data_IF_356609276968
#
_entry.id   IF_356609276968
#
_cell.length_a   1.000
_cell.length_b   1.000
_cell.length_c   1.000
_cell.angle_alpha   90.00
_cell.angle_beta   90.00
_cell.angle_gamma   90.00
#
_symmetry.space_group_name_H-M   'P 1'
#
loop_
_entity.id
_entity.type
_entity.pdbx_description
1 polymer ?
#
# COMPACT_ATOMS: atom_id res chain seq x y z
N UNK A 1 62.83 -27.80 48.62
CA UNK A 1 62.22 -29.20 48.84
C UNK A 1 60.94 -29.45 48.11
N UNK A 2 61.06 -30.49 47.02
CA UNK A 2 60.05 -30.80 45.84
C UNK A 2 59.49 -32.02 46.48
N UNK A 3 58.28 -32.00 46.91
CA UNK A 3 57.73 -32.79 47.45
C UNK A 3 56.77 -34.09 46.59
N UNK A 4 56.39 -33.66 45.37
CA UNK A 4 55.66 -34.16 44.37
C UNK A 4 56.66 -34.43 43.73
N UNK A 5 57.69 -34.07 42.82
CA UNK A 5 58.78 -34.63 41.86
C UNK A 5 57.86 -34.23 40.66
N UNK A 6 57.75 -32.94 40.54
CA UNK A 6 57.45 -32.11 39.19
C UNK A 6 58.77 -30.91 38.69
N UNK A 7 59.63 -30.72 39.41
CA UNK A 7 60.90 -30.05 39.37
C UNK A 7 60.46 -28.77 39.26
N UNK A 8 59.50 -28.36 40.25
CA UNK A 8 58.76 -26.72 40.66
C UNK A 8 59.01 -27.19 42.46
N UNK A 9 59.82 -26.27 43.04
CA UNK A 9 60.15 -26.48 44.63
C UNK A 9 59.00 -26.15 44.98
N UNK A 10 58.73 -26.59 46.43
CA UNK A 10 57.61 -26.45 47.11
C UNK A 10 56.88 -24.98 47.84
N UNK A 11 58.40 -23.99 47.40
CA UNK A 11 58.18 -22.62 48.26
C UNK A 11 57.99 -21.70 46.99
N UNK A 12 57.62 -21.82 45.64
CA UNK A 12 56.86 -21.49 44.03
C UNK A 12 56.34 -21.94 43.74
N UNK A 13 55.67 -23.81 44.22
CA UNK A 13 54.90 -24.34 43.29
C UNK A 13 53.57 -24.16 44.52
N UNK A 14 52.30 -24.02 43.76
CA UNK A 14 51.15 -23.35 44.29
C UNK A 14 50.20 -24.67 45.01
N UNK A 15 50.69 -25.82 43.80
CA UNK A 15 50.40 -27.58 44.25
C UNK A 15 51.60 -28.17 45.20
N UNK A 16 51.91 -28.01 45.95
CA UNK A 16 53.53 -28.99 46.32
C UNK A 16 52.68 -30.22 46.67
N UNK A 17 51.58 -30.62 46.21
CA UNK A 17 52.08 -32.43 46.34
C UNK A 17 50.86 -32.89 44.99
N UNK A 18 50.81 -32.25 43.95
CA UNK A 18 50.17 -32.54 43.12
C UNK A 18 51.31 -32.21 42.20
N UNK A 19 52.08 -33.01 41.52
CA UNK A 19 53.09 -33.32 40.38
C UNK A 19 52.45 -32.89 38.89
N UNK A 20 51.39 -32.87 38.85
CA UNK A 20 50.49 -32.58 37.37
C UNK A 20 50.17 -30.90 37.55
N UNK A 21 50.33 -30.55 38.65
CA UNK A 21 50.04 -28.56 38.80
C UNK A 21 51.02 -28.14 39.34
N UNK A 22 51.29 -27.07 38.88
CA UNK A 22 52.44 -26.28 40.06
C UNK A 22 51.83 -24.83 39.98
N UNK A 23 50.65 -24.10 38.76
CA UNK A 23 50.77 -22.73 38.49
C UNK A 23 48.84 -22.65 38.94
N UNK A 24 48.50 -21.63 39.12
CA UNK A 24 47.23 -21.27 39.56
C UNK A 24 46.95 -19.57 39.07
N UNK A 25 46.98 -19.38 37.81
CA UNK A 25 47.00 -18.08 37.40
C UNK A 25 45.80 -17.07 38.11
N UNK A 26 44.04 -17.54 38.55
CA UNK A 26 43.23 -16.75 38.69
C UNK A 26 43.59 -16.83 40.54
N UNK A 27 43.90 -17.74 40.60
CA UNK A 27 44.09 -17.79 42.13
C UNK A 27 42.56 -18.34 42.94
N UNK A 28 41.68 -19.49 41.84
CA UNK A 28 40.90 -20.43 42.34
C UNK A 28 41.30 -21.64 43.28
N UNK A 29 42.36 -21.90 43.10
CA UNK A 29 42.79 -23.42 43.33
C UNK A 29 42.35 -24.49 42.47
N UNK A 30 42.59 -24.02 41.68
CA UNK A 30 42.52 -25.24 40.32
C UNK A 30 43.73 -25.08 39.50
N UNK A 31 44.20 -26.08 39.31
CA UNK A 31 45.88 -25.80 38.39
C UNK A 31 45.60 -25.62 37.12
N UNK A 32 46.25 -25.09 36.67
CA UNK A 32 46.50 -24.07 35.31
C UNK A 32 45.80 -25.40 34.03
N UNK A 33 46.66 -26.77 34.62
CA UNK A 33 46.65 -27.81 33.80
C UNK A 33 45.61 -28.65 33.49
N UNK A 34 44.52 -28.48 34.41
CA UNK A 34 43.16 -28.75 34.94
C UNK A 34 42.20 -28.19 34.87
N UNK A 35 41.99 -26.43 35.11
CA UNK A 35 41.55 -25.51 34.75
C UNK A 35 41.06 -25.23 32.99
N UNK A 36 39.93 -25.01 32.77
CA UNK A 36 39.43 -24.63 31.48
C UNK A 36 39.79 -23.32 31.10
N UNK A 37 39.72 -22.72 32.33
CA UNK A 37 39.30 -20.92 31.67
C UNK A 37 40.21 -20.48 33.25
N UNK A 38 41.95 -20.41 32.54
CA UNK A 38 43.12 -20.03 33.54
C UNK A 38 42.74 -18.44 33.82
N UNK A 39 42.01 -17.73 33.66
CA UNK A 39 41.93 -16.24 33.59
C UNK A 39 40.82 -16.10 34.41
N UNK A 40 39.59 -16.50 34.51
CA UNK A 40 38.70 -16.92 34.94
C UNK A 40 37.31 -15.20 34.39
N UNK A 41 37.96 -14.97 32.98
CA UNK A 41 37.39 -14.50 32.53
C UNK A 41 35.80 -14.30 31.49
N UNK A 42 35.35 -16.25 31.49
CA UNK A 42 34.32 -16.77 31.03
C UNK A 42 34.06 -16.81 29.88
N UNK A 43 35.40 -16.91 28.90
CA UNK A 43 35.86 -17.78 27.77
C UNK A 43 36.44 -19.07 28.35
N UNK A 44 36.67 -19.97 27.73
CA UNK A 44 36.98 -21.49 27.77
C UNK A 44 38.80 -21.21 27.17
N UNK A 45 39.66 -21.59 27.60
CA UNK A 45 41.29 -22.05 26.99
C UNK A 45 40.82 -22.02 25.42
N UNK A 46 39.88 -23.25 25.02
CA UNK A 46 39.51 -23.58 24.18
C UNK A 46 38.59 -22.75 22.83
N UNK A 47 38.18 -22.10 23.62
CA UNK A 47 37.40 -20.65 23.02
C UNK A 47 38.32 -19.87 22.78
N UNK A 48 39.10 -19.15 23.45
CA UNK A 48 40.33 -18.02 23.03
C UNK A 48 41.39 -19.04 21.78
N UNK A 49 41.65 -20.12 21.89
CA UNK A 49 42.63 -20.79 21.20
C UNK A 49 41.91 -20.66 19.42
N UNK A 50 40.28 -20.49 19.76
CA UNK A 50 38.94 -20.26 18.22
C UNK A 50 39.49 -19.25 18.12
N UNK A 51 39.46 -18.14 18.79
CA UNK A 51 39.37 -16.65 18.46
C UNK A 51 40.71 -15.79 18.57
N UNK A 52 41.82 -16.34 19.46
CA UNK A 52 42.94 -16.01 18.95
C UNK A 52 43.73 -15.30 20.03
N UNK A 53 42.83 -14.89 21.05
CA UNK A 53 42.56 -14.58 22.95
C UNK A 53 43.69 -15.64 23.48
N UNK A 54 44.83 -14.67 24.71
CA UNK A 54 45.55 -15.38 25.54
C UNK A 54 44.71 -15.91 27.00
N UNK A 55 45.01 -17.26 27.12
CA UNK A 55 44.13 -17.64 28.20
C UNK A 55 44.54 -17.73 29.62
N UNK A 56 45.43 -16.32 29.75
CA UNK A 56 46.47 -15.96 30.95
C UNK A 56 45.93 -14.80 30.70
N UNK A 57 45.11 -14.09 30.34
CA UNK A 57 44.77 -12.42 29.84
C UNK A 57 43.08 -12.31 29.58
N UNK A 58 42.84 -12.15 30.56
CA UNK A 58 40.94 -11.72 30.85
C UNK A 58 40.59 -10.38 29.36
N UNK A 59 41.78 -9.97 29.00
CA UNK A 59 41.63 -8.97 28.44
C UNK A 59 42.69 -8.44 27.05
N UNK A 60 43.02 -9.24 26.22
CA UNK A 60 44.36 -9.75 25.32
C UNK A 60 44.70 -8.49 24.84
N UNK A 61 43.86 -7.68 24.47
CA UNK A 61 44.59 -6.02 23.61
C UNK A 61 44.27 -5.35 24.55
N UNK A 62 44.28 -4.81 25.79
CA UNK A 62 43.84 -4.02 26.79
C UNK A 62 43.52 -2.90 26.71
N UNK A 63 42.12 -2.77 26.75
CA UNK A 63 41.00 -2.07 25.85
C UNK A 63 40.19 -1.91 26.80
N UNK A 64 40.24 -2.56 28.15
CA UNK A 64 39.43 -2.42 29.50
C UNK A 64 38.69 -3.12 29.33
N UNK A 65 38.13 -3.67 27.93
CA UNK A 65 36.87 -5.01 28.01
C UNK A 65 37.05 -6.09 28.31
N UNK A 66 36.44 -7.15 29.04
CA UNK A 66 37.00 -8.44 28.56
C UNK A 66 36.54 -9.10 27.40
N UNK A 67 37.91 -10.16 27.41
CA UNK A 67 37.71 -10.88 26.27
C UNK A 67 35.91 -11.59 25.86
N UNK A 68 35.96 -12.05 27.07
CA UNK A 68 34.18 -12.96 26.39
C UNK A 68 33.61 -11.97 26.51
N UNK A 69 33.62 -10.47 26.78
CA UNK A 69 32.20 -9.57 26.91
C UNK A 69 32.40 -8.88 25.80
N UNK A 70 33.86 -8.75 25.23
CA UNK A 70 34.14 -8.09 23.35
C UNK A 70 33.54 -8.64 22.33
N UNK A 71 33.30 -8.13 21.43
CA UNK A 71 33.08 -8.52 20.19
C UNK A 71 34.09 -8.73 19.09
N UNK A 72 35.38 -7.71 19.56
CA UNK A 72 36.55 -7.40 18.65
C UNK A 72 37.60 -7.60 19.57
N UNK A 73 38.32 -8.72 20.56
CA UNK A 73 38.82 -8.98 21.53
C UNK A 73 40.65 -9.57 21.03
N UNK A 74 40.68 -8.49 20.07
CA UNK A 74 42.10 -8.61 19.66
C UNK A 74 42.33 -6.88 18.53
N UNK A 75 41.64 -6.21 18.55
CA UNK A 75 41.19 -4.65 18.15
C UNK A 75 40.96 -3.62 19.20
N UNK A 76 41.93 -3.14 20.10
CA UNK A 76 42.17 -2.18 21.16
C UNK A 76 41.08 -1.29 21.07
N UNK A 77 40.83 -1.00 19.37
CA UNK A 77 40.25 0.39 19.07
C UNK A 77 38.43 -0.01 18.77
N UNK A 78 38.25 -1.44 19.05
CA UNK A 78 36.67 -1.61 18.65
C UNK A 78 36.14 -2.60 19.70
N UNK A 79 35.13 -2.16 20.42
CA UNK A 79 34.52 -3.23 21.52
C UNK A 79 33.29 -3.98 21.17
N UNK A 80 32.48 -3.31 19.93
CA UNK A 80 31.26 -3.68 19.52
C UNK A 80 31.17 -3.72 18.25
N UNK A 81 30.28 -4.88 17.40
CA UNK A 81 30.01 -5.21 16.15
C UNK A 81 28.30 -5.39 16.45
N UNK A 82 27.65 -4.60 16.12
CA UNK A 82 26.04 -4.51 16.40
C UNK A 82 25.16 -5.48 15.66
N UNK A 83 25.23 -6.04 14.17
CA UNK A 83 25.17 -6.31 13.18
C UNK A 83 25.71 -7.41 13.10
N UNK A 84 27.03 -7.96 13.65
CA UNK A 84 27.67 -9.43 14.01
C UNK A 84 28.10 -9.52 12.47
N UNK A 85 28.55 -8.58 11.63
CA UNK A 85 29.35 -9.11 10.60
C UNK A 85 30.70 -9.03 10.09
N UNK A 86 31.62 -8.65 11.56
CA UNK A 86 32.85 -9.14 12.01
C UNK A 86 33.72 -7.80 11.78
N UNK A 87 32.88 -6.31 11.56
CA UNK A 87 33.70 -5.17 11.28
C UNK A 87 32.77 -4.76 12.46
N UNK A 88 33.85 -3.72 13.50
CA UNK A 88 33.68 -3.09 14.70
C UNK A 88 32.83 -1.46 14.17
N UNK A 89 31.84 -1.44 15.15
CA UNK A 89 31.06 -0.30 15.21
C UNK A 89 31.61 1.23 14.62
N UNK A 90 33.19 1.25 15.60
CA UNK A 90 34.04 2.26 14.66
C UNK A 90 34.28 2.93 13.68
N UNK A 91 34.67 1.95 12.93
CA UNK A 91 35.13 1.25 11.50
C UNK A 91 33.95 0.79 10.75
N UNK A 92 32.68 0.04 11.27
CA UNK A 92 31.55 0.23 10.57
C UNK A 92 31.02 1.60 9.80
N UNK A 93 29.92 1.63 8.71
CA UNK A 93 29.57 3.26 8.69
C UNK A 93 27.78 2.62 8.26
N UNK A 94 27.12 1.56 8.68
CA UNK A 94 26.33 0.57 8.73
C UNK A 94 25.98 -0.56 9.94
N UNK A 95 26.38 0.52 11.44
CA UNK A 95 26.56 -0.51 12.43
C UNK A 95 25.33 -1.75 12.49
N UNK A 96 24.18 -1.11 12.23
CA UNK A 96 23.43 -2.40 12.77
C UNK A 96 22.53 -3.00 11.31
N UNK A 97 23.68 -2.59 10.12
CA UNK A 97 23.16 -3.17 8.79
C UNK A 97 21.82 -3.53 8.17
N UNK A 98 20.25 -2.87 8.53
CA UNK A 98 19.50 -1.83 8.01
C UNK A 98 18.76 -0.93 6.61
N UNK A 99 20.68 -0.68 6.03
CA UNK A 99 20.59 -0.37 4.47
C UNK A 99 20.57 1.04 4.76
N UNK A 100 20.53 1.63 6.09
CA UNK A 100 20.85 3.31 6.25
C UNK A 100 22.07 3.48 7.21
N UNK A 101 23.19 4.51 6.40
CA UNK A 101 24.32 4.75 6.53
C UNK A 101 24.25 5.55 8.01
N UNK A 102 25.18 5.66 8.87
CA UNK A 102 25.17 6.34 10.13
C UNK A 102 25.13 7.98 9.81
N UNK A 103 25.67 8.08 8.52
CA UNK A 103 26.07 9.72 8.16
C UNK A 103 24.00 10.02 7.86
N UNK A 104 23.73 9.14 7.39
CA UNK A 104 22.38 9.60 6.64
C UNK A 104 21.05 9.59 8.39
N UNK A 105 21.39 8.48 9.10
CA UNK A 105 20.94 8.41 9.85
C UNK A 105 20.98 9.39 10.54
N UNK A 106 21.90 9.86 11.17
CA UNK A 106 22.83 11.50 12.10
C UNK A 106 21.41 12.41 12.04
N UNK A 107 21.42 12.35 10.62
CA UNK A 107 20.06 13.37 9.58
C UNK A 107 19.12 13.06 9.97
N UNK A 108 18.65 12.44 9.76
CA UNK A 108 16.91 11.70 9.79
C UNK A 108 16.36 11.56 10.89
N UNK A 109 17.43 11.35 11.60
CA UNK A 109 16.53 11.29 13.77
C UNK A 109 16.74 9.67 14.12
N UNK A 110 17.49 8.76 13.30
CA UNK A 110 17.65 7.24 13.29
C UNK A 110 18.21 6.68 14.76
N UNK A 111 18.11 5.83 15.39
CA UNK A 111 19.76 5.07 15.78
C UNK A 111 20.33 4.32 15.36
N UNK A 112 21.68 4.20 15.24
CA UNK A 112 22.57 3.41 14.53
C UNK A 112 22.58 2.18 14.78
N UNK A 113 21.89 1.94 16.36
CA UNK A 113 22.45 0.56 16.81
C UNK A 113 21.31 -0.20 17.06
N UNK A 114 19.90 0.07 15.86
CA UNK A 114 18.60 -0.02 16.49
C UNK A 114 18.01 0.13 14.83
N UNK A 115 18.12 -1.13 14.09
CA UNK A 115 17.64 -1.20 12.51
C UNK A 115 16.45 -1.10 12.21
N UNK A 116 15.45 -0.35 13.33
CA UNK A 116 13.78 -0.65 13.24
C UNK A 116 13.56 0.80 14.33
N UNK A 117 13.55 1.90 14.11
CA UNK A 117 14.00 3.51 14.80
C UNK A 117 12.25 3.37 15.42
N UNK A 118 11.16 2.63 14.72
CA UNK A 118 9.84 2.99 15.55
C UNK A 118 9.29 1.99 15.62
N UNK A 119 9.66 0.79 15.69
CA UNK A 119 9.29 -0.76 16.10
C UNK A 119 8.48 -0.97 15.03
N UNK A 120 7.86 -0.28 13.66
CA UNK A 120 6.93 -0.68 13.04
C UNK A 120 6.72 -2.02 12.20
N UNK A 121 8.03 -2.85 12.21
CA UNK A 121 8.38 -4.06 11.36
C UNK A 121 9.42 -3.60 9.86
N UNK A 122 9.58 -2.10 9.62
CA UNK A 122 10.50 -1.91 8.39
C UNK A 122 11.34 -1.71 9.04
N UNK A 123 12.52 -1.77 7.84
CA UNK A 123 13.93 -1.36 8.60
C UNK A 123 14.19 0.39 8.25
N UNK A 124 15.08 0.96 8.98
CA UNK A 124 14.87 2.33 8.72
C UNK A 124 15.59 2.59 7.15
N UNK A 125 16.33 1.58 7.03
CA UNK A 125 16.92 1.84 5.27
C UNK A 125 15.98 1.41 4.37
N UNK A 126 14.68 0.81 4.67
CA UNK A 126 13.47 0.36 3.32
C UNK A 126 12.39 1.27 4.25
N UNK A 127 12.53 1.89 5.04
CA UNK A 127 11.21 3.31 5.51
C UNK A 127 11.92 4.48 4.93
N UNK A 128 10.41 4.72 4.38
CA UNK A 128 10.22 6.08 3.94
C UNK A 128 10.26 7.36 4.64
N UNK A 129 9.42 6.79 6.27
CA UNK A 129 9.06 7.67 7.34
C UNK A 129 9.54 6.68 8.58
N UNK A 130 10.91 6.86 8.75
CA UNK A 130 11.81 5.65 9.88
C UNK A 130 11.48 6.48 11.71
N UNK A 131 10.77 7.62 11.44
CA UNK A 131 10.07 7.86 12.79
C UNK A 131 8.49 8.13 13.12
N UNK A 132 7.65 7.34 12.38
CA UNK A 132 6.44 7.58 12.38
C UNK A 132 5.87 6.09 12.07
N UNK A 133 5.76 5.01 12.85
CA UNK A 133 5.62 3.82 13.27
C UNK A 133 3.98 3.59 12.65
N UNK A 134 3.62 4.90 11.85
CA UNK A 134 2.03 4.37 11.28
C UNK A 134 2.25 4.76 9.78
N UNK A 135 3.25 4.60 9.49
CA UNK A 135 3.62 5.29 7.82
C UNK A 135 5.06 4.18 7.29
N UNK A 136 5.11 3.61 5.75
CA UNK A 136 6.00 3.16 5.91
C UNK A 136 6.10 3.15 4.36
N UNK A 137 5.52 3.93 3.35
CA UNK A 137 5.64 4.13 1.98
C UNK A 137 4.81 5.35 1.67
N UNK A 138 5.70 6.15 0.83
CA UNK A 138 4.75 6.88 -0.13
C UNK A 138 5.02 6.93 -1.69
N UNK A 139 4.18 6.37 -2.15
CA UNK A 139 3.44 5.39 -3.42
C UNK A 139 4.29 6.74 -4.53
N UNK A 140 4.15 7.98 -4.22
CA UNK A 140 3.87 9.11 -5.21
C UNK A 140 4.94 10.16 -5.13
N UNK A 141 5.55 10.15 -3.86
CA UNK A 141 6.69 10.96 -3.30
C UNK A 141 6.24 12.25 -3.32
N UNK A 142 4.88 12.85 -2.68
CA UNK A 142 4.74 13.74 -2.12
C UNK A 142 4.34 14.11 -0.54
N UNK A 143 5.19 13.45 0.15
CA UNK A 143 5.33 13.78 1.37
C UNK A 143 4.69 13.16 2.33
N UNK A 144 3.61 12.57 1.94
CA UNK A 144 2.30 12.26 2.89
C UNK A 144 2.38 10.79 2.93
N UNK A 145 2.50 9.85 3.85
CA UNK A 145 2.54 8.24 3.64
C UNK A 145 1.14 8.01 3.40
N UNK A 146 1.49 6.78 2.62
CA UNK A 146 0.53 5.91 1.85
C UNK A 146 -1.35 5.60 2.79
N UNK A 147 -0.38 5.49 4.12
CA UNK A 147 -1.84 5.28 5.57
C UNK A 147 -2.49 6.41 5.05
N UNK A 148 -2.16 7.55 5.30
CA UNK A 148 -2.65 9.29 5.93
C UNK A 148 -2.97 9.95 4.69
N UNK A 149 -2.30 9.17 3.21
CA UNK A 149 -2.74 10.25 2.28
C UNK A 149 -4.42 9.47 1.34
N UNK A 150 -5.37 10.35 1.29
CA UNK A 150 -6.42 9.75 0.15
C UNK A 150 -6.43 9.67 -1.19
N UNK A 151 -5.35 10.03 -1.93
CA UNK A 151 -4.72 9.82 -3.16
C UNK A 151 -2.95 9.04 -3.05
N UNK A 152 -3.13 8.06 -3.05
CA UNK A 152 -1.36 7.24 -2.81
C UNK A 152 -0.81 7.61 -3.92
N UNK A 153 -1.34 7.63 -4.87
CA UNK A 153 -0.73 7.74 -6.17
C UNK A 153 -0.84 9.23 -7.02
N UNK A 154 -1.53 9.88 -6.58
CA UNK A 154 -1.47 11.19 -7.18
C UNK A 154 -0.81 12.37 -6.23
N UNK A 155 0.31 12.66 -6.46
CA UNK A 155 0.89 13.60 -5.89
C UNK A 155 0.55 15.25 -5.41
N UNK A 156 -0.37 15.66 -6.32
CA UNK A 156 -1.16 16.71 -6.39
C UNK A 156 -1.88 16.58 -5.59
N UNK A 157 -2.94 15.77 -4.70
CA UNK A 157 -3.84 15.84 -4.27
C UNK A 157 -3.83 14.91 -2.78
N UNK A 158 -3.74 14.98 -1.65
CA UNK A 158 -3.70 14.03 -0.55
C UNK A 158 -4.79 14.12 0.33
N UNK A 159 -5.64 14.82 0.36
CA UNK A 159 -6.57 15.36 0.99
C UNK A 159 -8.22 15.07 0.92
N UNK A 160 -9.14 14.57 0.83
CA UNK A 160 -10.54 14.58 0.65
C UNK A 160 -11.48 15.04 1.98
N UNK A 161 -11.48 16.22 2.23
CA UNK A 161 -12.54 16.19 3.09
C UNK A 161 -13.49 15.75 3.03
N UNK A 162 -14.58 15.67 2.31
CA UNK A 162 -16.04 15.39 2.44
C UNK A 162 -16.03 14.01 2.12
N UNK A 163 -15.06 12.91 1.62
CA UNK A 163 -14.78 11.66 1.67
C UNK A 163 -15.24 11.85 -0.34
N UNK A 164 -15.61 11.99 -0.77
CA UNK A 164 -16.19 12.02 -2.70
C UNK A 164 -15.50 11.80 -3.24
N UNK A 165 -14.28 11.23 -3.51
CA UNK A 165 -13.37 10.76 -4.38
C UNK A 165 -12.82 11.49 -5.55
N UNK A 166 -13.18 13.25 -4.88
CA UNK A 166 -12.58 14.50 -5.80
C UNK A 166 -11.61 14.89 -4.38
N UNK A 167 -10.11 14.89 -4.64
CA UNK A 167 -9.51 15.78 -3.82
C UNK A 167 -9.34 17.24 -3.63
N UNK A 168 -9.32 17.42 -2.75
CA UNK A 168 -9.63 19.22 -1.76
C UNK A 168 -9.16 19.95 -3.39
N UNK A 169 -7.87 19.95 -3.81
CA UNK A 169 -7.48 20.92 -4.82
C UNK A 169 -7.90 20.88 -5.76
N UNK A 170 -8.59 19.76 -6.43
CA UNK A 170 -9.63 19.61 -7.69
C UNK A 170 -10.96 19.67 -7.66
N UNK A 171 -11.25 19.68 -6.11
CA UNK A 171 -12.67 20.17 -5.97
C UNK A 171 -12.86 21.43 -5.70
N UNK A 172 -14.57 22.22 -6.37
CA UNK A 172 -14.62 23.18 -6.09
C UNK A 172 -15.55 23.51 -4.90
N UNK A 173 -15.98 22.54 -4.31
CA UNK A 173 -16.54 22.25 -2.79
C UNK A 173 -15.97 21.22 -1.89
N UNK A 174 -14.77 21.61 -1.46
CA UNK A 174 -14.30 19.84 -0.81
C UNK A 174 -15.35 20.05 0.88
N UNK A 175 -16.27 20.53 1.34
CA UNK A 175 -16.95 20.05 1.98
C UNK A 175 -18.20 19.59 2.17
N UNK A 176 -18.34 19.84 0.63
CA UNK A 176 -19.17 19.21 0.40
C UNK A 176 -19.84 18.02 -0.84
N UNK A 177 -19.99 17.14 -0.13
CA UNK A 177 -19.89 15.57 -1.18
C UNK A 177 -20.77 15.35 -2.40
N UNK A 178 -21.50 16.55 -2.44
CA UNK A 178 -22.73 16.20 -3.18
C UNK A 178 -22.56 17.13 -4.74
N UNK A 179 -20.86 17.98 -4.25
CA UNK A 179 -20.94 18.64 -5.89
C UNK A 179 -19.19 18.62 -5.92
N UNK A 180 -19.01 18.62 -7.02
CA UNK A 180 -17.47 18.66 -7.28
C UNK A 180 -16.73 19.98 -8.53
N UNK A 181 -17.53 20.27 -9.03
CA UNK A 181 -17.33 21.44 -9.75
C UNK A 181 -18.46 22.42 -10.07
N UNK A 182 -18.31 23.05 -10.38
CA UNK A 182 -18.49 24.54 -10.58
C UNK A 182 -18.04 25.24 -12.11
N UNK A 183 -18.59 24.76 -13.05
CA UNK A 183 -18.82 24.84 -14.22
C UNK A 183 -18.70 26.74 -14.86
N UNK A 184 -19.41 27.74 -14.18
CA UNK A 184 -20.03 28.62 -14.32
C UNK A 184 -18.83 29.74 -13.56
N UNK A 185 -18.34 29.29 -12.48
CA UNK A 185 -18.08 29.74 -11.43
C UNK A 185 -18.88 30.85 -10.43
N UNK A 186 -19.66 30.32 -10.42
CA UNK A 186 -20.69 30.97 -9.25
C UNK A 186 -21.09 30.96 -8.72
N UNK A 187 -20.13 29.77 -7.73
CA UNK A 187 -20.37 29.20 -6.16
C UNK A 187 -21.60 28.59 -6.02
N UNK A 188 -22.49 27.76 -7.16
CA UNK A 188 -23.04 26.94 -6.97
C UNK A 188 -23.02 25.60 -7.29
N UNK A 189 -22.75 24.49 -7.22
CA UNK A 189 -22.45 23.05 -7.90
C UNK A 189 -23.24 22.80 -8.87
N UNK A 190 -22.72 22.42 -10.19
CA UNK A 190 -23.22 21.45 -11.31
C UNK A 190 -24.14 20.89 -10.83
N UNK A 191 -24.46 19.97 -9.94
CA UNK A 191 -25.49 19.15 -9.52
C UNK A 191 -26.77 19.78 -8.44
N UNK A 192 -26.63 21.00 -8.34
CA UNK A 192 -27.25 21.85 -7.33
C UNK A 192 -28.12 22.82 -8.59
N UNK A 193 -27.20 22.78 -9.44
CA UNK A 193 -27.97 23.94 -10.72
C UNK A 193 -29.04 23.21 -11.56
N UNK A 194 -28.40 21.65 -12.30
CA UNK A 194 -29.14 20.97 -12.69
C UNK A 194 -30.57 20.73 -12.11
N UNK A 195 -30.04 20.38 -10.46
CA UNK A 195 -31.39 19.92 -9.94
C UNK A 195 -32.43 20.80 -9.54
N UNK A 196 -31.71 22.07 -9.51
CA UNK A 196 -33.12 23.04 -9.66
C UNK A 196 -33.44 23.59 -10.78
N UNK A 197 -32.90 23.40 -12.05
CA UNK A 197 -33.42 22.95 -13.31
C UNK A 197 -34.66 22.30 -13.85
N UNK A 198 -34.13 21.16 -13.25
CA UNK A 198 -35.34 19.62 -12.98
C UNK A 198 -36.53 20.25 -12.54
N UNK A 199 -36.43 21.13 -11.41
CA UNK A 199 -37.38 21.61 -10.12
C UNK A 199 -38.18 22.50 -11.01
N UNK A 200 -37.27 23.60 -11.69
CA UNK A 200 -38.35 24.53 -12.72
C UNK A 200 -38.78 23.91 -13.56
N UNK A 201 -38.64 22.88 -14.68
CA UNK A 201 -38.69 22.45 -15.55
C UNK A 201 -40.13 21.54 -15.32
N UNK A 202 -40.50 21.20 -13.87
CA UNK A 202 -41.37 19.89 -13.75
C UNK A 202 -42.52 21.26 -12.97
N UNK A 203 -42.29 22.16 -12.65
CA UNK A 203 -42.49 23.51 -12.09
C UNK A 203 -43.42 23.49 -12.91
N UNK A 204 -42.98 24.32 -14.36
CA UNK A 204 -43.57 24.44 -15.61
C UNK A 204 -43.69 23.38 -16.40
N UNK A 205 -43.80 22.71 -16.71
CA UNK A 205 -44.72 21.36 -16.99
C UNK A 205 -45.91 21.48 -15.83
N UNK A 206 -46.18 21.58 -14.94
CA UNK A 206 -47.27 20.99 -13.94
C UNK A 206 -47.77 22.23 -14.19
N UNK A 207 -47.44 23.56 -14.78
CA UNK A 207 -48.22 25.07 -15.11
C UNK A 207 -49.10 24.50 -16.47
N UNK A 208 -48.19 24.17 -17.38
CA UNK A 208 -48.97 23.52 -18.54
C UNK A 208 -49.93 22.48 -18.73
N UNK A 209 -49.74 21.66 -17.80
CA UNK A 209 -50.93 20.59 -18.06
C UNK A 209 -52.15 21.29 -17.48
N UNK A 210 -52.13 21.86 -15.55
CA UNK A 210 -52.92 22.76 -15.27
C UNK A 210 -53.33 24.16 -16.47
N UNK A 211 -53.06 24.45 -17.21
CA UNK A 211 -52.92 25.57 -18.12
C UNK A 211 -54.37 24.56 -18.89
N UNK A 212 -53.78 23.67 -19.55
CA UNK A 212 -54.09 22.45 -20.40
C UNK A 212 -55.89 21.93 -19.83
N UNK A 213 -55.69 21.62 -18.79
CA UNK A 213 -56.93 21.16 -18.14
C UNK A 213 -57.71 22.25 -18.13
N UNK A 214 -57.37 23.63 -17.81
CA UNK A 214 -58.63 24.63 -17.57
C UNK A 214 -58.78 24.93 -19.00
N UNK A 215 -58.17 25.30 -19.94
CA UNK A 215 -58.80 25.12 -21.22
C UNK A 215 -59.80 24.54 -21.74
N UNK A 216 -59.26 22.71 -21.81
CA UNK A 216 -60.30 21.15 -21.93
C UNK A 216 -61.46 21.76 -21.07
N UNK A 217 -61.90 22.23 -19.78
CA UNK A 217 -62.46 22.30 -18.60
C UNK A 217 -63.28 23.93 -19.28
N UNK A 218 -62.86 25.06 -19.92
CA UNK A 218 -63.00 25.83 -20.49
C UNK A 218 -64.19 25.66 -21.36
N UNK A 219 -63.41 25.06 -22.58
CA UNK A 219 -64.25 24.48 -23.77
C UNK A 219 -65.13 23.62 -23.44
N UNK A 220 -64.97 22.99 -22.74
CA UNK A 220 -65.91 21.46 -22.41
C UNK A 220 -67.22 22.36 -21.54
N UNK A 221 -66.67 23.06 -20.54
CA UNK A 221 -67.80 23.61 -20.24
C UNK A 221 -69.00 24.92 -21.25
N UNK A 222 -68.34 25.44 -22.12
CA UNK A 222 -68.41 25.99 -23.65
C UNK A 222 -69.70 24.97 -24.16
N UNK A 223 -69.32 24.32 -24.72
CA UNK A 223 -69.46 23.22 -25.22
C UNK A 223 -70.85 22.38 -24.52
N UNK A 224 -70.85 22.31 -23.12
CA UNK A 224 -71.74 21.84 -22.53
C UNK A 224 -73.00 22.76 -22.27
N UNK A 225 -72.69 23.75 -22.11
CA UNK A 225 -73.73 25.13 -22.41
C UNK A 225 -74.27 25.52 -23.47
N UNK A 226 -73.72 25.02 -25.00
CA UNK A 226 -74.00 25.24 -26.19
C UNK A 226 -74.81 23.63 -26.11
N UNK A 227 -74.76 22.60 -25.60
CA UNK A 227 -75.80 21.63 -25.77
C UNK A 227 -77.02 21.76 -24.53
N UNK A 228 -77.32 22.46 -23.98
CA UNK A 228 -78.44 23.23 -23.19
C UNK A 228 -79.61 23.48 -24.11
N UNK A 229 -78.79 24.25 -25.59
CA UNK A 229 -79.61 25.10 -26.44
C UNK A 229 -79.97 24.31 -27.93
N UNK A 230 -79.74 22.87 -27.53
CA UNK A 230 -80.14 22.78 -29.38
C UNK A 230 -80.60 21.01 -29.05
N UNK A 231 -82.08 20.77 -28.76
CA UNK A 231 -82.35 19.25 -28.94
C UNK A 231 -82.93 18.83 -31.01
N UNK A 232 -82.19 17.83 -31.40
CA UNK A 232 -83.34 16.76 -31.99
C UNK A 232 -82.48 16.05 -32.32
N UNK A 233 -83.20 14.76 -32.52
CA UNK A 233 -83.00 13.61 -32.77
C UNK A 233 -82.44 13.43 -34.04
N UNK A 234 -81.11 12.30 -34.27
CA UNK A 234 -81.14 11.02 -35.84
C UNK A 234 -80.51 9.97 -35.41
N UNK A 235 -81.69 8.91 -35.28
CA UNK A 235 -81.65 7.41 -35.89
C UNK A 235 -80.34 6.78 -35.04
N UNK A 236 -80.29 5.62 -34.99
CA UNK A 236 -79.06 4.55 -34.50
C UNK A 236 -80.04 3.86 -36.05
N UNK A 237 -78.83 2.79 -36.64
CA UNK A 237 -78.83 1.61 -37.12
C UNK A 237 -77.43 0.90 -37.11
N UNK A 238 -77.75 -0.27 -36.34
CA UNK A 238 -77.03 -1.13 -36.49
C UNK A 238 -77.23 -2.03 -37.51
N UNK A 239 -75.86 -2.64 -38.16
CA UNK A 239 -75.50 -4.22 -38.20
C UNK A 239 -73.82 -4.75 -38.54
N UNK A 240 -73.68 -5.74 -38.76
CA UNK A 240 -72.63 -6.27 -38.38
C UNK A 240 -71.36 -6.80 -38.65
N UNK A 241 -70.29 -7.28 -38.45
CA UNK A 241 -69.07 -7.42 -38.84
C UNK A 241 -69.19 -8.94 -39.59
N UNK A 242 -68.20 -9.01 -40.77
CA UNK A 242 -67.87 -10.29 -40.95
C UNK A 242 -66.36 -10.82 -40.76
N UNK A 243 -66.44 -11.84 -40.45
CA UNK A 243 -65.10 -12.40 -40.14
C UNK A 243 -63.87 -12.99 -41.16
N UNK A 244 -62.56 -13.49 -40.47
CA UNK A 244 -61.23 -13.66 -41.11
C UNK A 244 -60.81 -13.78 -42.57
N UNK A 245 -59.92 -13.40 -42.47
CA UNK A 245 -58.83 -14.39 -43.45
C UNK A 245 -57.53 -13.38 -43.72
N UNK A 246 -56.66 -14.46 -43.17
CA UNK A 246 -54.90 -14.29 -43.54
C UNK A 246 -54.89 -14.62 -44.58
N UNK A 247 -54.02 -13.52 -45.54
CA UNK A 247 -53.34 -13.73 -47.24
C UNK A 247 -51.82 -13.10 -46.75
N UNK A 248 -51.35 -13.74 -47.10
CA UNK A 248 -49.58 -13.77 -47.40
C UNK A 248 -49.47 -13.02 -48.88
N UNK A 249 -47.90 -13.06 -49.35
CA UNK A 249 -47.52 -12.71 -50.23
C UNK A 249 -48.13 -11.30 -51.27
N UNK A 250 -47.16 -10.23 -51.17
CA UNK A 250 -46.06 -9.84 -52.71
C UNK A 250 -46.23 -8.37 -53.11
N UNK A 251 -44.87 -7.54 -52.92
CA UNK A 251 -44.56 -6.89 -53.50
C UNK A 251 -44.57 -6.05 -54.73
N UNK A 252 -45.06 -4.85 -55.05
CA UNK A 252 -43.17 -4.27 -55.89
C UNK A 252 -43.05 -3.38 -55.54
N UNK A 253 -41.48 -3.11 -55.61
CA UNK A 253 -40.46 -2.29 -55.81
C UNK A 253 -40.84 -1.02 -56.69
N UNK A 254 -39.90 -0.04 -56.08
CA UNK A 254 -39.52 1.10 -56.41
C UNK A 254 -38.20 1.43 -56.31
N UNK A 255 -36.99 1.85 -57.11
CA UNK A 255 -35.69 1.98 -56.62
C UNK A 255 -35.09 2.99 -56.51
N UNK A 256 -33.64 2.19 -56.00
CA UNK A 256 -32.57 2.54 -54.85
C UNK A 256 -31.55 3.93 -56.04
N UNK A 257 -31.62 5.20 -55.31
CA UNK A 257 -30.30 5.58 -54.59
C UNK A 257 -30.00 6.88 -53.66
N UNK A 258 -29.26 6.27 -52.68
CA UNK A 258 -27.56 5.90 -52.72
C UNK A 258 -27.34 6.23 -50.95
N UNK A 259 -28.19 5.07 -49.87
CA UNK A 259 -27.98 5.62 -48.58
C UNK A 259 -26.67 4.61 -47.98
N UNK A 260 -25.58 5.34 -47.76
CA UNK A 260 -24.20 4.25 -47.00
C UNK A 260 -24.93 3.71 -45.75
N UNK A 261 -24.62 2.25 -45.55
CA UNK A 261 -24.99 1.41 -44.13
C UNK A 261 -24.58 2.12 -43.21
N UNK A 262 -24.84 2.23 -42.02
CA UNK A 262 -24.56 2.51 -41.05
C UNK A 262 -23.97 1.29 -40.19
N UNK A 263 -22.50 1.81 -40.29
CA UNK A 263 -21.54 1.09 -39.30
C UNK A 263 -22.00 0.32 -37.94
N UNK A 264 -22.30 -0.83 -37.64
CA UNK A 264 -22.75 -1.72 -36.72
C UNK A 264 -21.40 -1.49 -35.59
N UNK A 265 -21.56 -0.22 -34.61
CA UNK A 265 -21.15 -0.09 -33.22
C UNK A 265 -20.69 -1.65 -32.54
N UNK A 266 -20.19 -2.16 -32.98
CA UNK A 266 -19.51 -3.46 -31.89
C UNK A 266 -19.31 -2.37 -30.82
N UNK A 267 -19.88 -3.21 -29.43
CA UNK A 267 -19.77 -2.56 -28.13
C UNK A 267 -17.81 -2.99 -27.93
N UNK A 268 -17.51 -2.35 -27.54
CA UNK A 268 -16.43 -2.29 -27.23
C UNK A 268 -15.99 -3.63 -26.12
N UNK A 269 -14.93 -4.44 -26.67
CA UNK A 269 -14.77 -5.71 -25.48
C UNK A 269 -14.53 -4.98 -24.34
N UNK A 270 -15.15 -6.12 -22.85
CA UNK A 270 -15.14 -5.49 -21.71
C UNK A 270 -13.79 -6.30 -21.09
N UNK A 271 -13.00 -6.00 -19.98
CA UNK A 271 -12.53 -7.18 -19.52
C UNK A 271 -13.71 -7.86 -18.82
N UNK A 272 -13.05 -9.74 -19.01
CA UNK A 272 -13.80 -10.61 -18.08
C UNK A 272 -13.24 -10.70 -16.74
N UNK A 273 -11.75 -11.06 -17.15
CA UNK A 273 -10.73 -12.03 -15.97
C UNK A 273 -9.33 -10.81 -16.61
N UNK A 274 -8.84 -10.58 -15.02
CA UNK A 274 -7.00 -10.45 -15.50
C UNK A 274 -6.70 -11.41 -14.45
N UNK A 275 -5.40 -11.87 -14.42
CA UNK A 275 -4.69 -12.78 -14.31
C UNK A 275 -2.79 -13.07 -14.05
N UNK A 276 -2.10 -12.79 -13.67
CA UNK A 276 -0.75 -12.88 -13.46
C UNK A 276 -0.03 -14.67 -13.23
N UNK A 277 0.98 -14.74 -14.04
CA UNK A 277 1.20 -16.12 -14.03
C UNK A 277 2.77 -16.65 -13.53
N UNK A 278 3.01 -17.74 -13.64
CA UNK A 278 3.87 -18.46 -12.36
C UNK A 278 5.52 -17.55 -13.17
N UNK A 279 5.49 -16.65 -13.90
CA UNK A 279 6.33 -16.27 -14.76
C UNK A 279 6.03 -15.02 -14.14
N UNK A 280 5.26 -13.96 -13.89
CA UNK A 280 4.99 -12.44 -13.46
C UNK A 280 4.51 -11.84 -14.91
N UNK A 281 3.77 -12.58 -16.29
CA UNK A 281 3.18 -11.89 -17.48
C UNK A 281 1.66 -11.62 -17.02
N UNK A 282 1.26 -10.65 -16.82
CA UNK A 282 -0.08 -10.23 -17.17
C UNK A 282 -0.95 -10.37 -17.96
N UNK A 283 -2.46 -11.36 -17.78
CA UNK A 283 -3.24 -12.09 -19.19
C UNK A 283 -4.56 -10.98 -18.50
N UNK A 284 -5.10 -10.84 -20.11
CA UNK A 284 -6.88 -10.16 -19.85
C UNK A 284 -7.60 -11.32 -20.51
N UNK A 285 -8.23 -11.39 -20.30
CA UNK A 285 -9.39 -12.33 -21.17
C UNK A 285 -10.73 -11.06 -21.30
N UNK A 286 -11.22 -11.26 -22.46
CA UNK A 286 -11.90 -10.11 -23.25
C UNK A 286 -13.19 -10.80 -23.30
N UNK A 287 -14.78 -10.27 -23.39
CA UNK A 287 -15.95 -10.79 -23.65
C UNK A 287 -16.23 -10.98 -25.02
N UNK A 288 -15.27 -10.88 -25.77
CA UNK A 288 -15.22 -11.43 -27.10
C UNK A 288 -14.72 -12.61 -27.20
N UNK A 289 -13.94 -13.06 -26.23
CA UNK A 289 -13.21 -14.64 -26.04
C UNK A 289 -11.93 -14.19 -26.11
N UNK A 290 -11.31 -12.77 -26.73
CA UNK A 290 -10.04 -12.93 -26.98
C UNK A 290 -9.26 -12.57 -25.97
N UNK A 291 -7.74 -13.26 -25.69
CA UNK A 291 -6.83 -12.95 -24.39
C UNK A 291 -6.04 -12.29 -24.95
N UNK A 292 -4.99 -11.06 -23.89
CA UNK A 292 -3.86 -10.48 -24.18
C UNK A 292 -3.16 -10.63 -23.04
N UNK A 293 -1.91 -10.48 -23.41
CA UNK A 293 -0.95 -10.41 -22.71
C UNK A 293 -0.24 -9.34 -22.32
N UNK A 294 0.39 -8.78 -21.41
CA UNK A 294 0.85 -7.32 -21.46
C UNK A 294 2.65 -7.06 -21.67
N UNK A 295 3.21 -6.46 -22.47
CA UNK A 295 4.58 -6.96 -22.60
C UNK A 295 5.28 -5.95 -22.04
N UNK A 296 4.71 -4.96 -20.74
CA UNK A 296 5.26 -3.72 -20.37
C UNK A 296 5.11 -2.63 -21.53
N UNK A 297 4.36 -2.24 -22.47
CA UNK A 297 4.08 -1.09 -23.17
C UNK A 297 2.52 -1.03 -23.66
N UNK A 298 2.12 -2.03 -24.04
CA UNK A 298 0.71 -2.25 -24.51
C UNK A 298 0.65 -3.90 -24.14
N UNK A 299 -1.16 -3.69 -24.34
CA UNK A 299 -1.99 -4.97 -24.60
C UNK A 299 -1.51 -5.78 -26.28
N UNK A 300 -1.03 -6.90 -26.06
CA UNK A 300 -0.83 -8.08 -27.20
C UNK A 300 -2.03 -8.98 -27.40
N UNK A 301 -2.62 -9.54 -28.37
CA UNK A 301 -3.45 -10.47 -28.91
C UNK A 301 -2.60 -11.92 -29.09
N UNK A 302 -2.98 -12.90 -28.31
CA UNK A 302 -2.19 -14.03 -28.63
C UNK A 302 -3.00 -14.60 -29.55
#
# INVERSE_FOLDING_TARGET
>A
MDSDGDMVGDNADVFPNDATESSDFDADMIGDNADTDDDNDGLLDTEEALLGTDPYDADTDDDDVNDFEDAMPLDASETMDTDGDGVGDNADTDDDADGLYDLDESSMGTDRLDPDSDDDGVLDGEDVFPLDATESSDSDNDGVGDNSDAFPNNPLETVDSDGDGVGDRADAFPDDESETMDSDGDGVGDNEQKAQEEKDAARMQLIIVIGVLVVLAGVGGVLFMRRRASGQDLQKETTPLPEIGNADLAQPLYPTQDAQPAQQIVAASTVENQWTDENGHTWRRMSDGSTLWWNGTDWQNV
#
